data_IF_801429432730
#
_entry.id   IF_801429432730
#
_cell.length_a   1.000
_cell.length_b   1.000
_cell.length_c   1.000
_cell.angle_alpha   90.00
_cell.angle_beta   90.00
_cell.angle_gamma   90.00
#
_symmetry.space_group_name_H-M   'P 1'
#
loop_
_entity.id
_entity.type
_entity.pdbx_description
1 polymer ?
#
# COMPACT_ATOMS: atom_id res chain seq x y z
N UNK A 1 4.01 20.01 -9.04
CA UNK A 1 5.04 19.22 -8.33
C UNK A 1 5.20 18.13 -8.94
N UNK A 2 6.37 17.67 -9.00
CA UNK A 2 7.00 16.07 -9.16
C UNK A 2 6.45 15.15 -7.83
N UNK A 3 5.38 14.84 -8.08
CA UNK A 3 5.18 13.97 -6.56
C UNK A 3 6.74 12.99 -6.60
N UNK A 4 7.01 12.44 -5.43
CA UNK A 4 7.89 11.38 -4.70
C UNK A 4 7.51 10.42 -5.74
N UNK A 5 6.16 10.39 -5.98
CA UNK A 5 5.53 8.72 -6.21
C UNK A 5 6.27 8.43 -7.87
N UNK A 6 6.58 9.36 -8.31
CA UNK A 6 7.40 9.55 -9.81
C UNK A 6 8.72 8.52 -9.78
N UNK A 7 9.45 9.24 -9.04
CA UNK A 7 10.57 8.57 -8.98
C UNK A 7 10.36 7.00 -8.67
N UNK A 8 9.78 7.01 -7.62
CA UNK A 8 9.87 5.23 -7.01
C UNK A 8 8.86 4.19 -8.05
N UNK A 9 8.04 4.99 -8.87
CA UNK A 9 8.00 4.06 -9.87
C UNK A 9 8.97 3.89 -11.00
N UNK A 10 9.69 4.48 -11.22
CA UNK A 10 11.08 4.79 -12.53
C UNK A 10 11.54 3.59 -11.61
N UNK A 11 11.99 3.48 -10.51
CA UNK A 11 12.93 2.39 -9.81
C UNK A 11 12.40 1.43 -10.07
N UNK A 12 11.21 1.26 -10.09
CA UNK A 12 10.51 -0.34 -9.94
C UNK A 12 10.04 -0.76 -11.36
N UNK A 13 10.18 0.52 -12.03
CA UNK A 13 9.44 0.05 -13.96
C UNK A 13 8.48 0.10 -14.09
N UNK A 14 7.36 0.07 -13.04
CA UNK A 14 5.90 0.41 -13.25
C UNK A 14 5.40 1.68 -14.17
N UNK A 15 3.89 0.93 -14.24
CA UNK A 15 3.02 1.67 -14.52
C UNK A 15 2.10 2.48 -13.79
N UNK A 16 1.75 3.79 -13.76
CA UNK A 16 0.77 4.65 -12.99
C UNK A 16 -0.59 4.00 -12.99
N UNK A 17 -1.33 3.94 -12.30
CA UNK A 17 -2.66 3.63 -12.28
C UNK A 17 -3.44 4.50 -11.02
N UNK A 18 -4.37 5.11 -11.18
CA UNK A 18 -4.69 6.36 -10.20
C UNK A 18 -6.45 5.38 -9.98
N UNK A 19 -6.51 5.37 -8.26
CA UNK A 19 -8.30 5.06 -8.07
C UNK A 19 -8.36 6.10 -7.65
N UNK A 20 -9.35 6.65 -8.10
CA UNK A 20 -10.84 7.51 -7.75
C UNK A 20 -11.63 7.30 -7.08
N UNK A 21 -11.85 7.73 -5.75
CA UNK A 21 -12.76 7.72 -4.82
C UNK A 21 -14.00 9.00 -5.72
N UNK A 22 -15.44 8.02 -5.92
CA UNK A 22 -16.30 9.18 -6.36
C UNK A 22 -17.38 8.51 -5.59
N UNK A 23 -17.82 10.28 -4.77
CA UNK A 23 -19.12 10.11 -3.96
C UNK A 23 -20.16 10.79 -5.01
N UNK A 24 -20.92 10.68 -5.09
CA UNK A 24 -22.35 11.02 -5.95
C UNK A 24 -22.97 11.80 -5.36
N UNK A 25 -23.04 13.43 -5.10
CA UNK A 25 -23.92 13.79 -4.40
C UNK A 25 -25.45 14.38 -4.48
N UNK A 26 -25.58 13.60 -5.39
CA UNK A 26 -27.08 13.49 -5.86
C UNK A 26 -27.95 12.18 -4.75
N UNK A 27 -27.39 11.28 -4.07
CA UNK A 27 -27.62 10.08 -3.90
C UNK A 27 -27.07 9.79 -2.45
N UNK A 28 -28.02 9.50 -1.47
CA UNK A 28 -27.56 10.26 0.09
C UNK A 28 -27.55 8.53 0.73
N UNK A 29 -27.14 8.01 0.29
CA UNK A 29 -27.06 6.30 0.79
C UNK A 29 -26.55 5.72 -0.32
N UNK A 30 -25.78 5.79 -1.37
CA UNK A 30 -24.93 5.24 -2.42
C UNK A 30 -23.54 4.42 -1.98
N UNK A 31 -22.58 3.72 -2.36
CA UNK A 31 -22.15 2.95 -2.58
C UNK A 31 -20.77 3.89 -3.59
N UNK A 32 -19.88 4.12 -3.08
CA UNK A 32 -18.85 4.69 -2.97
C UNK A 32 -18.09 3.96 -4.32
N UNK A 33 -18.36 4.02 -5.37
CA UNK A 33 -17.72 4.31 -6.57
C UNK A 33 -15.75 4.18 -6.76
N UNK A 34 -15.09 3.31 -7.43
CA UNK A 34 -13.67 3.51 -7.22
C UNK A 34 -13.68 3.43 -8.85
N UNK A 35 -13.48 4.16 -9.21
CA UNK A 35 -12.82 5.00 -10.89
C UNK A 35 -11.58 4.42 -10.60
N UNK A 36 -10.77 3.35 -11.76
CA UNK A 36 -9.87 3.06 -11.90
C UNK A 36 -8.92 3.48 -13.44
N UNK A 37 -8.51 4.79 -13.57
CA UNK A 37 -7.57 5.38 -14.45
C UNK A 37 -6.04 4.61 -14.84
N UNK A 38 -6.18 3.87 -15.71
CA UNK A 38 -4.61 3.36 -16.36
C UNK A 38 -4.77 1.88 -16.80
N UNK A 39 -4.07 1.47 -17.28
CA UNK A 39 -4.32 0.13 -17.87
C UNK A 39 -3.97 -0.83 -16.37
N UNK A 40 -4.68 -1.75 -15.77
CA UNK A 40 -4.38 -2.80 -15.01
C UNK A 40 -4.90 -4.22 -15.71
N UNK A 41 -5.81 -4.20 -16.71
CA UNK A 41 -6.32 -5.25 -17.21
C UNK A 41 -4.80 -6.19 -17.82
N UNK A 42 -5.23 -8.15 -16.93
CA UNK A 42 -4.00 -8.93 -16.97
C UNK A 42 -2.23 -8.70 -16.26
N UNK A 43 -2.95 -7.47 -15.74
CA UNK A 43 -1.41 -6.89 -14.79
C UNK A 43 -1.59 -7.34 -13.14
N UNK A 44 -0.40 -7.68 -12.97
CA UNK A 44 0.28 -7.35 -11.70
C UNK A 44 -0.13 -6.13 -10.98
N UNK A 45 -0.98 -5.48 -9.75
CA UNK A 45 -1.02 -4.18 -9.27
C UNK A 45 -0.51 -4.28 -7.78
N UNK A 46 0.36 -3.24 -7.56
CA UNK A 46 0.33 -2.65 -6.17
C UNK A 46 0.07 -2.04 -5.48
N UNK A 47 -1.05 -1.75 -4.51
CA UNK A 47 -1.34 -0.81 -3.99
C UNK A 47 -0.38 -0.45 -2.84
N UNK A 48 -0.05 0.92 -2.74
CA UNK A 48 1.14 1.68 -1.99
C UNK A 48 0.49 2.65 -1.23
N UNK A 49 0.61 2.58 0.39
CA UNK A 49 -0.12 3.44 1.51
C UNK A 49 0.71 3.96 2.27
N UNK A 50 0.60 4.64 2.97
CA UNK A 50 1.50 5.19 4.35
C UNK A 50 1.13 4.38 5.15
N UNK A 51 -0.17 4.25 5.79
CA UNK A 51 -0.75 3.41 6.84
C UNK A 51 -1.73 2.12 6.81
N UNK A 52 -1.96 0.95 7.09
CA UNK A 52 -3.02 0.64 7.34
C UNK A 52 -3.53 0.29 8.57
N UNK A 53 -4.95 0.58 8.15
CA UNK A 53 -5.40 0.71 10.09
C UNK A 53 -6.57 -0.28 9.74
N UNK A 54 -7.54 0.20 9.53
CA UNK A 54 -9.06 -0.74 9.38
C UNK A 54 -9.01 -1.25 8.11
N UNK A 55 -7.77 -1.09 7.40
CA UNK A 55 -7.97 -1.99 5.70
C UNK A 55 -9.20 -1.83 5.11
N UNK A 56 -10.23 -1.15 5.62
CA UNK A 56 -11.33 -0.71 4.66
C UNK A 56 -11.12 -0.24 3.01
N UNK A 57 -10.66 0.98 3.26
CA UNK A 57 -10.11 1.60 1.92
C UNK A 57 -9.31 0.52 1.03
N UNK A 58 -8.31 -0.10 1.50
CA UNK A 58 -6.97 -0.87 0.54
C UNK A 58 -7.71 -1.97 0.19
N UNK A 59 -8.56 -2.23 0.89
CA UNK A 59 -9.78 -3.94 0.35
C UNK A 59 -10.64 -3.44 -0.57
N UNK A 60 -11.56 -1.97 -0.86
CA UNK A 60 -12.12 -1.54 -1.90
C UNK A 60 -11.34 -1.63 -3.22
N UNK A 61 -10.08 -0.60 -2.67
CA UNK A 61 -9.17 -0.26 -3.80
C UNK A 61 -9.05 -1.81 -4.95
N UNK A 62 -8.69 -2.88 -3.92
CA UNK A 62 -8.40 -4.42 -4.46
C UNK A 62 -9.34 -4.49 -4.87
N UNK A 63 -10.60 -4.60 -4.76
CA UNK A 63 -11.72 -5.10 -4.84
C UNK A 63 -12.03 -4.45 -6.81
N UNK A 64 -11.80 -2.83 -6.88
CA UNK A 64 -11.80 -2.26 -7.84
C UNK A 64 -11.11 -2.51 -8.99
N UNK A 65 -9.69 -2.87 -8.35
CA UNK A 65 -8.79 -3.58 -9.38
C UNK A 65 -8.94 -5.04 -10.26
N UNK A 66 -9.44 -6.01 -9.26
CA UNK A 66 -9.91 -7.26 -9.72
C UNK A 66 -11.38 -6.50 -10.79
N UNK A 67 -12.15 -5.66 -10.28
CA UNK A 67 -12.92 -5.87 -11.49
C UNK A 67 -12.89 -5.07 -12.82
N UNK A 68 -11.40 -4.36 -12.76
CA UNK A 68 -11.03 -4.07 -13.91
C UNK A 68 -9.93 -4.96 -14.45
N UNK A 69 -10.28 -6.06 -14.21
CA UNK A 69 -9.23 -7.02 -14.39
C UNK A 69 -8.06 -7.09 -14.50
N UNK A 70 -7.38 -6.98 -13.22
CA UNK A 70 -5.97 -7.16 -12.32
C UNK A 70 -5.84 -8.76 -12.53
N UNK A 71 -4.68 -9.21 -12.90
CA UNK A 71 -4.25 -10.31 -12.54
C UNK A 71 -3.91 -10.94 -11.12
N UNK A 72 -3.06 -9.99 -10.71
CA UNK A 72 -2.75 -10.37 -8.69
C UNK A 72 -2.67 -8.47 -8.54
N UNK A 73 -3.27 -8.77 -6.88
CA UNK A 73 -3.41 -7.32 -6.30
C UNK A 73 -2.12 -7.99 -5.28
N UNK A 74 -1.50 -7.20 -4.97
CA UNK A 74 -0.70 -6.68 -3.75
C UNK A 74 -0.51 -5.45 -3.09
N UNK A 75 -0.42 -5.83 -1.96
CA UNK A 75 -0.45 -3.91 -0.84
C UNK A 75 0.48 -3.85 -0.32
N UNK A 76 0.95 -2.64 0.11
CA UNK A 76 2.17 -2.48 0.96
C UNK A 76 1.65 -1.17 1.36
N UNK A 77 2.34 -1.19 2.57
CA UNK A 77 1.86 -0.17 3.56
C UNK A 77 2.97 0.07 4.40
N UNK A 78 3.30 1.60 5.02
CA UNK A 78 4.59 1.62 6.11
C UNK A 78 4.69 1.07 7.40
N UNK A 79 3.29 1.88 7.78
CA UNK A 79 3.11 1.63 9.36
C UNK A 79 1.26 0.42 9.40
N UNK A 80 1.67 -0.39 9.85
CA UNK A 80 0.53 -1.83 10.08
C UNK A 80 -0.09 -1.69 11.40
N UNK A 81 -0.66 -0.40 11.45
CA UNK A 81 -1.97 -0.30 12.43
C UNK A 81 -2.82 -1.46 12.75
N UNK A 82 -3.52 -1.92 11.74
CA UNK A 82 -4.31 -3.12 11.87
C UNK A 82 -5.05 -2.75 13.25
N UNK A 83 -6.07 -2.29 13.05
CA UNK A 83 -7.32 -1.88 14.30
C UNK A 83 -8.31 -2.73 13.51
N UNK A 84 -9.04 -3.86 14.53
CA UNK A 84 -10.09 -4.02 13.93
C UNK A 84 -11.22 -3.32 13.21
N UNK A 85 -11.62 -3.94 11.94
CA UNK A 85 -11.56 -5.66 11.53
C UNK A 85 -10.23 -6.09 10.62
N UNK A 86 -9.59 -5.03 10.87
CA UNK A 86 -8.82 -5.09 9.47
C UNK A 86 -8.27 -6.82 9.12
N UNK A 87 -7.76 -7.34 9.84
CA UNK A 87 -7.48 -9.27 9.80
C UNK A 87 -8.51 -9.57 9.20
N UNK A 88 -9.64 -9.52 9.25
CA UNK A 88 -10.71 -9.88 8.85
C UNK A 88 -11.09 -9.44 7.11
N UNK A 89 -10.81 -8.34 7.08
CA UNK A 89 -10.75 -7.91 5.43
C UNK A 89 -9.87 -8.05 4.87
N UNK A 90 -9.00 -8.02 5.18
CA UNK A 90 -8.00 -8.41 4.32
C UNK A 90 -7.84 -10.32 3.82
N UNK A 91 -8.09 -10.67 4.89
CA UNK A 91 -8.44 -12.17 4.39
C UNK A 91 -9.36 -12.35 3.65
N UNK A 92 -10.67 -11.53 3.73
CA UNK A 92 -11.54 -12.00 2.91
C UNK A 92 -11.45 -10.86 1.62
N UNK A 93 -10.03 -10.54 1.28
CA UNK A 93 -10.43 -9.36 0.29
C UNK A 93 -9.18 -10.06 -0.93
N UNK A 94 -8.97 -9.69 -2.62
CA UNK A 94 -8.49 -9.98 -3.25
C UNK A 94 -7.19 -9.63 -3.16
N UNK A 95 -6.63 -9.28 -2.20
CA UNK A 95 -5.41 -8.86 -1.59
C UNK A 95 -4.34 -10.23 -1.42
N UNK A 96 -3.29 -10.77 -2.48
CA UNK A 96 -2.77 -11.85 -2.08
C UNK A 96 -1.29 -12.13 -1.60
N UNK A 97 -0.89 -10.53 -1.49
CA UNK A 97 -0.10 -10.26 -0.44
C UNK A 97 -0.04 -8.99 0.22
N UNK A 98 0.11 -8.97 1.37
CA UNK A 98 0.33 -7.60 2.66
C UNK A 98 1.90 -7.49 2.90
N UNK A 99 2.31 -6.23 2.21
CA UNK A 99 3.84 -6.21 2.80
C UNK A 99 4.19 -4.59 3.47
N UNK A 100 4.12 -5.40 4.72
CA UNK A 100 4.14 -3.93 6.27
C UNK A 100 5.82 -4.00 6.49
N UNK A 101 6.05 -2.91 6.95
CA UNK A 101 7.00 -3.04 7.84
C UNK A 101 6.96 -3.12 9.62
N UNK A 102 8.12 -3.10 10.32
CA UNK A 102 8.16 -3.05 11.45
C UNK A 102 8.09 -1.95 12.58
N UNK A 103 7.71 -0.99 11.66
CA UNK A 103 7.64 0.68 12.25
C UNK A 103 6.74 0.74 13.52
N UNK A 104 5.44 -0.31 13.51
CA UNK A 104 4.58 -0.58 15.01
C UNK A 104 4.75 -1.57 14.95
N UNK A 105 5.03 -2.41 16.34
CA UNK A 105 4.54 -3.57 17.12
C UNK A 105 2.94 -4.14 16.46
N UNK A 106 2.88 -5.26 15.77
CA UNK A 106 1.90 -5.70 15.03
C UNK A 106 1.47 -6.71 16.51
N UNK A 107 0.12 -6.55 17.19
CA UNK A 107 -0.17 -7.39 18.29
C UNK A 107 -0.40 -8.86 17.90
N UNK A 108 -0.29 -9.15 18.60
CA UNK A 108 -0.32 -11.36 19.28
C UNK A 108 -1.44 -11.45 18.53
N UNK A 109 -2.54 -10.86 18.64
CA UNK A 109 -3.51 -11.76 18.06
C UNK A 109 -4.13 -11.35 16.57
N UNK A 110 -3.50 -10.67 15.67
CA UNK A 110 -3.22 -10.11 14.20
C UNK A 110 -2.78 -11.79 13.54
N UNK A 111 -4.12 -11.89 13.08
CA UNK A 111 -3.99 -13.15 12.07
C UNK A 111 -3.69 -13.25 10.72
N UNK A 112 -2.68 -12.10 9.83
CA UNK A 112 -3.07 -12.40 8.65
C UNK A 112 -1.87 -13.38 7.43
N UNK A 113 -2.61 -14.70 6.81
CA UNK A 113 -1.16 -15.53 6.20
C UNK A 113 -0.54 -14.94 5.78
N UNK A 114 -1.31 -14.21 4.43
CA UNK A 114 -0.46 -13.36 3.52
C UNK A 114 0.56 -12.34 3.79
N UNK A 115 0.66 -12.01 5.05
CA UNK A 115 1.41 -10.71 5.44
C UNK A 115 2.93 -11.19 5.73
N UNK A 116 3.54 -9.98 4.79
CA UNK A 116 5.08 -10.09 4.54
C UNK A 116 5.42 -8.87 6.01
N UNK A 117 6.53 -9.05 6.69
CA UNK A 117 7.24 -8.26 7.71
C UNK A 117 8.25 -7.77 6.76
N UNK A 118 8.58 -6.47 6.62
CA UNK A 118 9.88 -6.03 6.48
C UNK A 118 10.54 -5.14 7.17
N UNK A 119 11.78 -5.61 7.93
CA UNK A 119 12.53 -4.47 8.83
C UNK A 119 12.70 -3.76 8.26
N UNK A 120 12.78 -2.23 9.08
CA UNK A 120 13.11 -1.50 8.60
C UNK A 120 14.79 -0.84 9.08
N UNK A 121 15.12 -2.01 10.31
CA UNK A 121 16.28 -1.31 11.01
C UNK A 121 17.96 -1.49 9.71
N UNK A 122 17.81 -1.67 9.02
CA UNK A 122 18.57 -1.85 8.29
C UNK A 122 19.20 -0.45 7.12
N UNK A 123 17.66 0.53 7.10
CA UNK A 123 17.29 1.65 6.52
C UNK A 123 18.18 2.47 7.41
N UNK A 124 17.42 2.47 9.01
CA UNK A 124 17.72 3.38 10.32
C UNK A 124 19.17 3.44 10.40
N UNK A 125 19.64 1.85 10.11
CA UNK A 125 21.33 2.23 10.94
C UNK A 125 21.86 2.55 9.46
N UNK A 126 21.85 2.49 8.55
CA UNK A 126 22.69 3.45 7.16
C UNK A 126 22.17 4.59 7.53
N UNK A 127 21.31 5.32 7.40
CA UNK A 127 20.83 6.71 7.90
C UNK A 127 21.92 7.34 9.02
N UNK A 128 21.68 6.28 10.04
CA UNK A 128 22.83 6.77 11.36
C UNK A 128 24.05 6.82 10.79
N UNK A 129 24.64 5.53 10.07
CA UNK A 129 25.55 5.79 10.17
C UNK A 129 26.22 7.40 8.94
N UNK A 130 25.48 7.68 8.02
CA UNK A 130 25.84 8.56 7.17
C UNK A 130 25.88 9.79 7.94
N UNK A 131 24.79 10.15 9.02
CA UNK A 131 24.89 10.87 9.99
C UNK A 131 26.22 11.33 10.90
N UNK A 132 26.94 9.63 10.92
CA UNK A 132 27.96 9.89 12.03
C UNK A 132 29.10 10.26 11.00
N UNK A 133 29.22 10.06 10.23
CA UNK A 133 30.04 10.06 8.75
C UNK A 133 30.45 11.43 7.62
N UNK A 134 29.65 12.03 8.57
CA UNK A 134 29.34 13.31 7.83
C UNK A 134 28.48 13.44 5.95
N UNK A 135 28.18 12.28 6.18
CA UNK A 135 27.53 11.87 4.84
C UNK A 135 26.32 12.58 4.76
N UNK A 136 25.53 11.94 3.20
CA UNK A 136 24.39 12.57 2.96
C UNK A 136 23.03 11.23 3.45
N UNK A 137 22.43 11.65 3.77
CA UNK A 137 21.00 10.51 4.22
C UNK A 137 20.16 11.05 2.46
N UNK A 138 20.09 11.90 1.63
CA UNK A 138 19.90 11.89 0.40
C UNK A 138 20.48 10.92 -0.30
N UNK A 139 21.39 10.26 -0.06
CA UNK A 139 21.80 9.25 -0.87
C UNK A 139 21.16 7.82 -1.17
N UNK A 140 20.56 7.60 0.26
CA UNK A 140 19.70 6.39 0.65
C UNK A 140 18.52 6.54 -0.01
N UNK A 141 17.89 7.53 -0.65
CA UNK A 141 16.73 7.61 -1.71
C UNK A 141 17.06 7.94 -2.87
N UNK A 142 18.41 7.91 -3.69
CA UNK A 142 18.66 8.01 -4.93
C UNK A 142 18.41 6.42 -5.73
#
# INVERSE_FOLDING_TARGET
FPTRRSSDLDKIGCQLAIIHKRRDPNKANETTTHEVVGEVEGKTCLLVDDMVDTAGTMCQAALALKKHGAKRVIAAATHPILSDPAAERINNSPIEELIVTNTLKIRDDIDIPAMTLLSIAPLIAKAIQEVFEDGSVTSLFR
#
